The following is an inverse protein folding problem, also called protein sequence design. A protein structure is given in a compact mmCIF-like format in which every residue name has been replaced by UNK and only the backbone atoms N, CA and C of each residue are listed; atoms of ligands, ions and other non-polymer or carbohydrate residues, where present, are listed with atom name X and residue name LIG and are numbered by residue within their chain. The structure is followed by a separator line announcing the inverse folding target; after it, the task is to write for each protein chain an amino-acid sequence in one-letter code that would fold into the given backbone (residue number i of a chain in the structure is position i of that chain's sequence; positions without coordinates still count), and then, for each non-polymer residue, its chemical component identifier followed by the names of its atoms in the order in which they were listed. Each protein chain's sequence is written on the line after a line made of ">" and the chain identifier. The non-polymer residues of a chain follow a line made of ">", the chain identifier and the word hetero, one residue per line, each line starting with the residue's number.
data_IF_036976877354
#
_entry.id   IF_036976877354
#
_cell.length_a   1.000
_cell.length_b   1.000
_cell.length_c   1.000
_cell.angle_alpha   90.00
_cell.angle_beta   90.00
_cell.angle_gamma   90.00
#
_symmetry.space_group_name_H-M   'P 1'
#
loop_
_entity.id
_entity.type
_entity.pdbx_description
1 polymer ?
#
# COMPACT_ATOMS: atom_id res chain seq x y z
N UNK A 1 15.80 -8.56 12.39
CA UNK A 1 14.88 -7.70 12.95
C UNK A 1 15.34 -5.61 12.61
N UNK A 2 16.39 -5.59 11.41
CA UNK A 2 16.41 -4.21 11.24
C UNK A 2 15.09 -3.58 10.43
N UNK A 3 14.66 -4.60 10.11
CA UNK A 3 13.22 -3.94 9.01
C UNK A 3 12.26 -3.56 9.64
N UNK A 4 12.18 -3.90 10.98
CA UNK A 4 10.82 -3.19 12.02
C UNK A 4 11.75 -2.18 12.54
N UNK A 5 12.74 -1.94 12.26
CA UNK A 5 13.58 -0.52 13.27
C UNK A 5 13.23 0.53 12.01
N UNK A 6 13.10 0.29 10.97
CA UNK A 6 13.19 1.63 9.95
C UNK A 6 12.13 2.23 9.86
N UNK A 7 10.97 1.11 9.77
CA UNK A 7 9.25 1.70 10.35
C UNK A 7 9.24 2.63 11.16
N UNK A 8 10.14 2.92 12.13
CA UNK A 8 10.02 3.46 13.10
C UNK A 8 9.22 3.64 14.43
N UNK A 9 9.24 1.67 15.29
CA UNK A 9 8.19 1.43 15.46
C UNK A 9 7.55 2.03 17.28
N UNK A 10 8.03 3.44 17.35
CA UNK A 10 7.14 4.02 18.47
C UNK A 10 6.26 5.10 18.40
N UNK A 11 5.96 5.17 19.38
CA UNK A 11 4.99 6.57 18.93
C UNK A 11 5.24 7.99 18.67
N UNK A 12 4.78 8.85 17.90
CA UNK A 12 5.48 10.24 17.75
C UNK A 12 3.96 10.95 17.74
N UNK A 13 3.89 11.72 18.65
CA UNK A 13 2.44 12.70 19.11
C UNK A 13 3.29 14.11 18.66
N UNK A 14 2.46 14.91 17.92
CA UNK A 14 2.68 16.24 17.98
C UNK A 14 2.50 17.07 19.24
N UNK A 15 2.71 18.45 19.21
CA UNK A 15 2.48 18.90 20.62
C UNK A 15 3.55 18.84 22.11
N UNK A 16 2.75 19.50 23.20
CA UNK A 16 3.33 19.11 24.47
C UNK A 16 2.58 17.83 24.83
N UNK A 17 3.76 17.25 25.43
CA UNK A 17 3.45 15.74 26.24
C UNK A 17 2.19 16.33 27.39
N UNK A 18 1.49 15.56 27.39
CA UNK A 18 0.30 15.75 28.40
C UNK A 18 0.79 15.39 30.02
N UNK A 19 0.42 15.88 30.40
CA UNK A 19 0.63 16.13 32.32
C UNK A 19 0.38 14.25 32.56
N UNK A 20 -0.70 13.50 32.03
CA UNK A 20 -1.18 12.25 32.42
C UNK A 20 -1.15 11.86 30.68
N UNK A 21 -1.69 10.71 31.09
CA UNK A 21 -2.19 9.72 29.88
C UNK A 21 -2.77 10.32 28.68
N UNK A 22 -1.74 9.51 27.05
CA UNK A 22 -3.11 10.07 26.27
C UNK A 22 -4.25 9.11 25.99
N UNK A 23 -5.56 10.28 25.95
CA UNK A 23 -6.57 9.53 25.55
C UNK A 23 -6.54 9.08 24.29
N UNK A 24 -7.15 7.98 24.46
CA UNK A 24 -7.81 7.32 23.02
C UNK A 24 -9.15 6.29 23.44
N UNK A 25 -10.27 6.39 22.70
CA UNK A 25 -11.04 5.63 23.08
C UNK A 25 -11.25 4.55 22.63
N UNK A 26 -12.10 3.32 23.00
CA UNK A 26 -11.67 1.97 23.36
C UNK A 26 -12.30 1.60 21.09
N UNK A 27 -13.54 2.52 20.87
CA UNK A 27 -13.61 2.28 19.44
C UNK A 27 -12.59 2.85 18.44
N UNK A 28 -11.75 3.29 18.85
CA UNK A 28 -10.63 3.47 17.81
C UNK A 28 -9.48 2.51 18.03
N UNK A 29 -9.37 1.66 19.23
CA UNK A 29 -8.66 1.06 19.27
C UNK A 29 -8.30 -0.67 19.42
N UNK A 30 -9.98 -1.08 19.21
CA UNK A 30 -10.78 -2.49 19.25
C UNK A 30 -9.75 -2.93 17.64
N UNK A 31 -10.04 -2.05 16.55
CA UNK A 31 -9.22 -2.61 15.16
C UNK A 31 -7.63 -2.86 15.29
N UNK A 32 -6.59 -2.29 15.89
CA UNK A 32 -5.90 -2.39 16.63
C UNK A 32 -5.13 -3.90 17.51
N UNK A 33 -6.34 -4.59 17.98
CA UNK A 33 -6.16 -5.38 18.83
C UNK A 33 -5.35 -6.42 18.74
N UNK A 34 -5.99 -7.26 17.11
CA UNK A 34 -5.09 -8.48 16.48
C UNK A 34 -3.50 -7.97 15.86
N UNK A 35 -3.11 -6.68 15.86
CA UNK A 35 -1.48 -5.78 15.39
C UNK A 35 -0.75 -5.93 17.04
N UNK A 36 -1.70 -5.29 17.73
CA UNK A 36 -1.04 -5.28 18.95
C UNK A 36 -0.53 -6.76 19.35
N UNK A 37 -1.35 -7.11 19.42
CA UNK A 37 -0.76 -8.75 20.04
C UNK A 37 0.68 -9.55 19.09
N UNK A 38 0.59 -8.93 18.50
CA UNK A 38 2.02 -9.61 17.72
C UNK A 38 3.19 -10.10 18.41
N UNK A 39 3.47 -10.43 18.75
CA UNK A 39 4.71 -10.87 19.29
C UNK A 39 6.28 -11.28 18.95
N UNK A 40 6.16 -10.47 17.79
CA UNK A 40 7.38 -10.59 17.01
C UNK A 40 8.71 -11.64 16.42
N UNK A 41 7.45 -13.24 16.68
CA UNK A 41 8.20 -14.41 15.99
C UNK A 41 8.58 -14.62 14.95
N UNK A 42 8.95 -13.78 14.14
CA UNK A 42 8.68 -13.61 12.28
C UNK A 42 8.61 -14.76 11.45
N UNK A 43 7.69 -16.46 11.77
CA UNK A 43 6.86 -17.31 11.18
C UNK A 43 6.41 -16.19 9.62
N UNK A 44 5.87 -15.60 9.63
CA UNK A 44 5.20 -14.29 8.79
C UNK A 44 6.13 -14.32 7.97
N UNK A 45 7.23 -14.16 7.88
CA UNK A 45 8.88 -13.38 7.06
C UNK A 45 9.02 -14.68 6.57
N UNK A 46 9.78 -16.10 7.46
CA UNK A 46 9.71 -17.08 7.00
C UNK A 46 9.04 -17.54 5.95
N UNK A 47 7.51 -17.41 5.79
CA UNK A 47 6.66 -18.10 5.09
C UNK A 47 6.99 -17.35 3.89
N UNK A 48 6.95 -16.30 3.66
CA UNK A 48 6.85 -15.20 2.86
C UNK A 48 7.78 -15.33 1.42
N UNK A 49 6.87 -15.60 0.24
CA UNK A 49 7.09 -16.16 -0.55
C UNK A 49 8.09 -14.44 -1.57
N UNK A 50 7.69 -13.71 -1.31
CA UNK A 50 8.29 -12.06 -1.99
C UNK A 50 9.48 -12.02 -0.97
N UNK A 51 9.81 -12.20 0.49
CA UNK A 51 10.45 -12.18 0.73
C UNK A 51 12.49 -13.19 0.58
N UNK A 52 11.56 -14.38 -0.18
CA UNK A 52 12.34 -15.06 -0.78
C UNK A 52 13.16 -14.45 -2.23
N UNK A 53 12.23 -13.52 -2.72
CA UNK A 53 13.13 -13.30 -4.04
C UNK A 53 13.26 -11.86 -4.10
N UNK A 54 12.91 -10.98 -3.45
CA UNK A 54 13.24 -10.01 -3.19
C UNK A 54 13.46 -9.72 -1.56
N UNK A 55 14.79 -9.33 -1.36
CA UNK A 55 15.16 -9.05 -0.18
C UNK A 55 15.34 -7.36 0.85
N UNK A 56 14.59 -6.71 -0.60
CA UNK A 56 14.32 -5.27 -0.28
C UNK A 56 13.20 -5.19 0.15
N UNK A 57 12.20 -5.84 0.45
CA UNK A 57 10.53 -6.29 0.62
C UNK A 57 10.92 -5.69 1.92
N UNK A 58 10.30 -5.05 2.87
CA UNK A 58 9.85 -4.74 4.12
C UNK A 58 9.44 -5.88 4.93
N UNK A 59 8.59 -6.61 4.18
CA UNK A 59 7.88 -7.74 5.05
C UNK A 59 6.55 -7.87 5.66
N UNK A 60 6.06 -8.94 6.15
CA UNK A 60 5.15 -8.57 6.18
C UNK A 60 5.09 -8.02 8.32
N UNK A 61 6.09 -8.57 8.94
CA UNK A 61 6.21 -8.13 10.51
C UNK A 61 6.56 -6.64 10.71
N UNK A 62 6.86 -6.14 9.67
CA UNK A 62 7.51 -4.58 9.52
C UNK A 62 6.06 -3.92 8.85
N UNK A 63 5.35 -4.23 7.99
CA UNK A 63 4.22 -3.95 7.83
C UNK A 63 3.04 -4.15 8.61
N UNK A 64 2.93 -4.80 9.40
CA UNK A 64 2.16 -5.07 10.56
C UNK A 64 2.33 -4.16 11.50
N UNK A 65 3.39 -3.81 12.17
CA UNK A 65 4.36 -2.86 13.08
C UNK A 65 3.90 -1.21 12.28
N UNK A 66 4.20 -1.13 11.13
CA UNK A 66 3.48 0.25 10.32
C UNK A 66 2.23 0.29 10.92
N UNK A 67 1.46 -0.48 10.17
CA UNK A 67 0.17 -0.25 10.13
C UNK A 67 -0.19 0.08 11.49
N UNK A 68 0.16 -0.76 12.51
CA UNK A 68 -0.20 -0.34 14.27
C UNK A 68 -0.41 1.31 14.44
N UNK A 69 0.97 1.95 14.02
CA UNK A 69 1.25 3.41 14.40
C UNK A 69 0.37 3.96 13.36
N UNK A 70 0.46 3.84 12.19
CA UNK A 70 -0.93 4.85 11.31
C UNK A 70 -1.83 4.75 11.78
N UNK A 71 -2.36 3.46 12.40
CA UNK A 71 -3.59 3.37 12.94
C UNK A 71 -3.87 3.78 14.21
N UNK A 72 -2.84 4.13 15.16
CA UNK A 72 -3.38 4.29 16.29
C UNK A 72 -3.57 6.00 16.23
N UNK A 73 -4.79 6.63 17.18
CA UNK A 73 -5.37 7.97 17.43
C UNK A 73 -4.56 8.64 17.76
N UNK A 74 -2.99 7.85 18.43
CA UNK A 74 -2.87 9.10 19.26
C UNK A 74 -1.18 9.07 18.78
N UNK A 75 -0.98 8.93 17.45
CA UNK A 75 0.89 8.99 16.54
C UNK A 75 0.39 9.94 15.12
N UNK A 76 0.67 11.00 15.24
CA UNK A 76 0.51 11.98 14.44
C UNK A 76 1.69 11.99 13.00
N UNK A 77 2.92 11.03 12.98
CA UNK A 77 3.57 10.99 12.00
C UNK A 77 2.69 9.73 10.77
N UNK A 78 1.57 9.85 11.09
CA UNK A 78 1.07 9.50 9.79
C UNK A 78 1.36 9.25 8.20
N UNK A 79 1.02 11.00 7.75
CA UNK A 79 1.67 11.26 6.49
C UNK A 79 3.05 10.34 6.00
N UNK A 80 4.38 11.21 6.97
CA UNK A 80 5.70 10.45 6.80
C UNK A 80 5.97 9.14 6.86
N UNK A 81 5.25 8.16 7.74
CA UNK A 81 5.18 6.52 7.59
C UNK A 81 4.73 6.08 6.03
N UNK A 82 3.43 6.82 5.73
CA UNK A 82 2.89 6.36 4.75
C UNK A 82 3.87 6.69 3.36
N UNK A 83 4.77 7.69 3.46
CA UNK A 83 5.51 8.70 2.27
C UNK A 83 6.60 7.14 1.79
N UNK A 84 7.13 6.60 3.06
CA UNK A 84 7.92 5.82 3.07
C UNK A 84 7.38 4.41 2.80
N UNK A 85 6.45 3.75 2.64
CA UNK A 85 5.72 3.05 2.78
C UNK A 85 5.58 2.92 1.08
N UNK A 86 5.13 3.90 0.49
CA UNK A 86 4.98 3.89 -0.93
C UNK A 86 6.02 3.71 -1.73
N UNK A 87 7.32 4.13 -0.91
CA UNK A 87 8.63 3.68 -1.94
C UNK A 87 8.58 1.97 -2.22
N UNK A 88 9.83 2.04 -3.46
CA UNK A 88 10.18 0.90 -3.58
C UNK A 88 10.53 -0.15 -2.07
N UNK A 89 10.43 -1.54 -2.26
CA UNK A 89 10.50 -2.40 -0.62
C UNK A 89 9.20 -1.73 0.11
N UNK A 90 8.85 -1.22 0.05
CA UNK A 90 7.48 -1.20 0.63
C UNK A 90 6.08 -1.66 0.63
N UNK A 91 4.95 -0.75 0.54
CA UNK A 91 3.85 -1.93 0.68
C UNK A 91 2.79 -2.41 -0.51
N UNK A 92 3.59 -2.21 -1.49
CA UNK A 92 3.19 -2.27 -3.09
C UNK A 92 4.05 -3.66 -3.75
N UNK A 93 5.28 -3.81 -2.85
CA UNK A 93 5.67 -5.24 -3.32
C UNK A 93 5.33 -6.19 -2.75
N UNK A 94 4.09 -6.18 -1.88
CA UNK A 94 3.36 -7.40 -1.53
C UNK A 94 2.43 -8.14 -2.59
N UNK A 95 2.90 -9.17 -3.20
CA UNK A 95 1.74 -10.00 -3.91
C UNK A 95 0.21 -10.72 -3.44
N UNK A 96 0.50 -10.40 -2.05
CA UNK A 96 -0.79 -11.02 -1.38
C UNK A 96 -0.57 -12.37 -1.56
N UNK A 97 0.32 -13.42 -1.18
CA UNK A 97 0.09 -14.54 -1.16
C UNK A 97 -0.24 -14.94 0.03
N UNK A 98 -0.33 -14.38 0.54
CA UNK A 98 -1.34 -14.74 2.44
C UNK A 98 -1.09 -15.87 3.26
N UNK A 99 0.63 -16.28 2.89
CA UNK A 99 0.81 -17.14 3.72
C UNK A 99 1.03 -16.17 4.87
N UNK A 100 1.38 -15.77 5.21
CA UNK A 100 1.67 -14.62 6.54
C UNK A 100 0.66 -14.83 7.24
N UNK A 101 -0.31 -14.91 7.02
CA UNK A 101 -1.67 -14.99 7.93
C UNK A 101 -1.84 -16.16 8.14
N UNK A 102 -1.97 -17.32 7.19
CA UNK A 102 -1.92 -19.01 7.28
C UNK A 102 -1.01 -19.36 8.72
N UNK A 103 0.32 -19.01 8.64
CA UNK A 103 1.48 -19.50 9.58
C UNK A 103 1.38 -18.02 11.20
N UNK A 104 0.82 -17.44 11.25
CA UNK A 104 0.86 -16.70 12.28
C UNK A 104 0.24 -17.89 14.19
N UNK A 105 1.23 -17.77 14.27
CA UNK A 105 0.97 -18.37 15.65
C UNK A 105 -0.38 -17.84 16.22
N UNK A 106 -0.31 -16.58 16.63
CA UNK A 106 -1.72 -15.51 17.32
C UNK A 106 -2.83 -15.64 16.09
N UNK A 107 -2.87 -16.15 15.32
CA UNK A 107 -4.40 -16.34 14.51
C UNK A 107 -4.83 -14.90 13.98
N UNK A 108 -4.49 -14.47 14.43
CA UNK A 108 -4.95 -12.58 14.90
C UNK A 108 -4.23 -11.21 14.45
N UNK A 109 -2.93 -11.62 13.37
CA UNK A 109 -2.28 -10.76 13.21
C UNK A 109 -2.68 -10.38 11.66
N UNK A 110 -3.76 -9.33 11.31
CA UNK A 110 -4.63 -8.96 10.19
C UNK A 110 -3.53 -8.44 9.48
N UNK A 111 -3.32 -8.91 8.26
CA UNK A 111 -2.36 -8.70 7.16
C UNK A 111 -2.35 -7.29 6.49
N UNK A 112 -0.36 -7.50 6.72
CA UNK A 112 -0.49 -5.53 6.87
C UNK A 112 -0.95 -4.93 5.96
N UNK A 113 -0.65 -5.27 4.87
CA UNK A 113 -1.19 -4.57 3.70
C UNK A 113 -2.92 -4.37 3.65
N UNK A 114 -3.86 -5.28 4.05
CA UNK A 114 -5.27 -5.39 4.00
C UNK A 114 -5.52 -4.61 5.06
N UNK A 115 -4.79 -4.53 5.97
CA UNK A 115 -5.48 -3.35 7.03
C UNK A 115 -4.82 -1.85 7.17
N UNK A 116 -3.81 -1.63 6.31
CA UNK A 116 -3.51 -0.33 5.30
C UNK A 116 -4.32 -0.17 4.45
N UNK A 117 -4.75 -1.11 3.28
CA UNK A 117 -5.96 -0.57 2.70
C UNK A 117 -7.24 -0.68 2.69
N UNK A 118 -7.36 -1.35 4.17
CA UNK A 118 -9.15 -1.37 4.58
C UNK A 118 -9.43 0.15 5.22
N UNK A 119 -8.84 0.51 5.96
CA UNK A 119 -8.90 2.06 5.99
C UNK A 119 -9.26 3.00 4.58
N UNK A 120 -9.26 2.45 3.82
CA UNK A 120 -9.31 3.16 2.61
C UNK A 120 -11.02 3.48 2.45
N UNK A 121 -11.88 2.48 2.76
CA UNK A 121 -13.32 2.07 2.90
C UNK A 121 -13.95 2.42 4.29
N UNK A 122 -13.24 2.47 5.46
CA UNK A 122 -14.07 2.30 6.95
C UNK A 122 -14.03 4.20 7.30
N UNK A 123 -13.66 4.99 6.95
CA UNK A 123 -14.57 6.57 7.37
C UNK A 123 -14.34 6.77 9.05
N UNK A 124 -13.10 6.00 9.42
CA UNK A 124 -13.10 5.84 11.25
C UNK A 124 -12.12 7.14 11.34
N UNK A 125 -11.35 7.21 10.18
CA UNK A 125 -10.87 8.56 10.47
C UNK A 125 -10.80 9.27 8.77
N UNK A 126 -11.17 10.53 8.38
CA UNK A 126 -10.81 10.63 6.89
C UNK A 126 -9.44 11.53 6.42
N UNK A 127 -8.24 10.48 7.17
CA UNK A 127 -7.29 10.69 6.20
C UNK A 127 -7.19 10.99 4.62
N UNK A 128 -7.44 12.26 4.08
CA UNK A 128 -7.51 12.72 2.51
C UNK A 128 -5.74 12.48 1.94
N UNK A 129 -5.79 10.71 1.93
CA UNK A 129 -4.64 10.37 0.98
C UNK A 129 -4.62 10.75 -0.24
N UNK A 130 -3.79 11.53 -0.40
CA UNK A 130 -3.79 12.30 -1.82
C UNK A 130 -2.50 10.44 -2.44
N UNK A 131 -3.49 10.02 -3.15
CA UNK A 131 -2.72 9.20 -4.32
C UNK A 131 -1.88 9.23 -5.08
N UNK A 132 -1.02 8.43 -4.52
CA UNK A 132 0.75 8.72 -5.47
C UNK A 132 0.37 8.77 -6.42
N UNK A 133 1.00 9.32 -7.10
CA UNK A 133 1.17 9.40 -9.15
C UNK A 133 0.98 8.10 -9.18
N UNK A 134 1.00 6.83 -9.05
CA UNK A 134 0.80 5.48 -9.72
C UNK A 134 -0.35 5.36 -9.54
N UNK A 135 -1.30 5.47 -8.58
CA UNK A 135 -2.54 5.39 -8.16
C UNK A 135 -3.27 5.69 -8.84
N UNK A 136 -3.03 7.41 -9.06
CA UNK A 136 -4.16 8.51 -9.65
C UNK A 136 -3.86 8.03 -11.32
N UNK A 137 -2.03 7.63 -11.66
CA UNK A 137 -2.47 7.17 -13.37
C UNK A 137 -3.35 5.68 -13.26
N UNK A 138 -3.52 5.06 -12.28
CA UNK A 138 -4.28 3.73 -12.64
C UNK A 138 -5.71 4.01 -12.68
N UNK A 139 -6.31 4.75 -11.76
CA UNK A 139 -7.53 5.78 -11.58
C UNK A 139 -7.76 6.44 -13.00
N UNK A 140 -7.16 7.22 -13.43
CA UNK A 140 -7.19 7.68 -14.81
C UNK A 140 -7.44 7.06 -16.05
N UNK A 141 -6.74 6.17 -15.95
CA UNK A 141 -6.42 5.19 -17.32
C UNK A 141 -7.95 4.13 -17.32
N UNK A 142 -8.18 3.63 -16.22
CA UNK A 142 -9.45 2.95 -16.12
C UNK A 142 -10.76 3.89 -16.24
N UNK A 143 -10.84 5.12 -15.75
CA UNK A 143 -11.89 6.00 -15.94
C UNK A 143 -11.91 6.41 -17.46
N UNK A 144 -10.86 6.75 -17.99
CA UNK A 144 -10.59 7.28 -19.37
C UNK A 144 -11.31 6.19 -20.46
N UNK A 145 -10.64 4.44 -19.97
CA UNK A 145 -11.14 3.42 -21.21
C UNK A 145 -11.90 2.39 -21.08
N UNK A 146 -11.84 2.23 -19.45
CA UNK A 146 -12.53 1.33 -18.99
C UNK A 146 -11.33 0.00 -18.77
N UNK A 147 -10.40 -0.22 -19.35
CA UNK A 147 -9.17 -1.09 -19.47
C UNK A 147 -7.94 -0.05 -18.89
N UNK A 148 -7.02 -0.91 -17.79
CA UNK A 148 -5.78 -0.63 -17.83
C UNK A 148 -4.78 -0.56 -18.80
N UNK A 149 -3.99 1.07 -19.00
CA UNK A 149 -3.57 1.00 -20.04
C UNK A 149 -1.77 1.20 -19.50
N UNK A 150 -1.07 -0.35 -19.73
CA UNK A 150 -0.16 -0.90 -18.82
C UNK A 150 1.22 -0.08 -19.50
N UNK A 151 0.80 0.14 -21.15
CA UNK A 151 2.33 0.57 -21.58
C UNK A 151 2.52 2.16 -21.23
N UNK A 152 1.38 2.58 -21.36
CA UNK A 152 1.65 4.48 -20.69
C UNK A 152 1.58 3.87 -18.94
N UNK A 153 1.13 3.29 -18.16
CA UNK A 153 1.31 3.39 -17.16
C UNK A 153 2.91 3.84 -16.42
N UNK A 154 3.54 3.26 -16.77
CA UNK A 154 4.93 3.47 -16.19
C UNK A 154 5.60 5.12 -16.28
N UNK A 155 4.94 5.25 -17.64
CA UNK A 155 5.50 6.88 -17.96
C UNK A 155 4.64 7.74 -16.87
N UNK A 156 3.42 7.30 -16.80
CA UNK A 156 2.48 7.78 -15.94
C UNK A 156 2.65 8.35 -14.56
N UNK A 157 3.25 6.89 -14.13
CA UNK A 157 3.43 7.08 -12.43
C UNK A 157 4.82 7.29 -11.98
N UNK A 158 6.14 7.27 -12.64
CA UNK A 158 6.91 7.46 -12.72
C UNK A 158 7.73 9.31 -13.25
N UNK A 159 7.10 9.53 -14.44
CA UNK A 159 7.27 10.50 -15.05
C UNK A 159 8.26 10.19 -15.75
N UNK A 160 8.07 11.39 -17.21
CA UNK A 160 8.92 11.13 -18.51
C UNK A 160 10.14 11.50 -18.58
N UNK A 161 10.25 12.50 -17.19
CA UNK A 161 11.58 12.99 -17.11
C UNK A 161 12.55 12.11 -16.24
N UNK A 162 11.85 11.26 -15.79
CA UNK A 162 12.49 9.95 -15.03
C UNK A 162 13.67 9.28 -15.95
N UNK A 163 14.64 9.54 -16.12
CA UNK A 163 14.94 8.92 -16.93
C UNK A 163 15.94 8.11 -16.58
N UNK A 164 16.23 8.29 -15.03
CA UNK A 164 16.51 6.94 -14.20
C UNK A 164 15.68 5.44 -14.39
N UNK A 165 14.38 6.02 -14.13
CA UNK A 165 13.59 5.04 -13.34
C UNK A 165 13.04 4.11 -14.91
N UNK A 166 13.12 4.91 -16.33
CA UNK A 166 13.08 4.45 -17.50
C UNK A 166 13.60 4.06 -18.00
N UNK A 167 15.39 4.12 -17.98
CA UNK A 167 16.41 2.91 -18.62
C UNK A 167 16.26 2.06 -17.64
N UNK A 168 15.56 1.58 -16.09
CA UNK A 168 15.81 0.80 -15.03
C UNK A 168 14.70 -0.25 -16.02
N UNK A 169 13.24 0.32 -16.58
CA UNK A 169 12.35 -0.46 -17.20
C UNK A 169 13.08 -0.93 -18.75
N UNK A 170 13.74 -0.68 -19.16
CA UNK A 170 14.40 -1.26 -20.52
C UNK A 170 14.53 -2.49 -20.80
N UNK A 171 15.22 -3.37 -19.65
CA UNK A 171 15.56 -4.52 -19.87
C UNK A 171 14.28 -5.53 -19.57
N UNK A 172 13.05 -5.14 -18.87
CA UNK A 172 11.46 -5.55 -18.63
C UNK A 172 10.76 -5.66 -20.14
N UNK A 173 11.04 -4.30 -20.77
CA UNK A 173 10.39 -4.34 -21.92
C UNK A 173 10.75 -5.22 -23.07
N UNK A 174 12.11 -5.11 -23.25
CA UNK A 174 12.94 -5.69 -23.88
C UNK A 174 12.57 -7.45 -23.71
N UNK A 175 12.60 -8.10 -22.28
CA UNK A 175 12.00 -9.28 -21.93
C UNK A 175 10.43 -9.68 -22.24
N UNK A 176 9.61 -8.49 -22.23
CA UNK A 176 7.92 -8.69 -22.41
C UNK A 176 7.78 -8.49 -23.98
N UNK A 177 8.72 -7.71 -25.02
CA UNK A 177 8.63 -7.67 -26.16
C UNK A 177 9.29 -9.25 -26.81
N UNK A 178 10.68 -9.60 -26.41
CA UNK A 178 11.12 -11.15 -26.63
C UNK A 178 10.00 -12.30 -26.15
N UNK A 179 9.20 -12.28 -25.07
CA UNK A 179 8.28 -13.15 -24.85
C UNK A 179 6.45 -12.82 -25.40
N UNK A 180 6.30 -11.73 -25.96
CA UNK A 180 5.35 -11.44 -27.27
C UNK A 180 4.63 -10.93 -26.30
N UNK A 181 4.31 -10.72 -24.49
CA UNK A 181 3.95 -10.29 -23.10
C UNK A 181 4.13 -8.89 -23.91
N UNK A 182 4.27 -8.02 -24.83
CA UNK A 182 4.23 -7.05 -24.92
C UNK A 182 2.95 -6.55 -24.83
N UNK A 183 2.96 -5.34 -24.08
CA UNK A 183 1.08 -4.33 -23.63
C UNK A 183 1.00 -3.92 -25.31
N UNK A 184 -0.60 -3.93 -25.61
CA UNK A 184 -0.98 -3.56 -26.84
C UNK A 184 -0.56 -1.99 -27.47
N UNK A 185 -0.09 -1.56 -28.28
CA UNK A 185 0.36 -0.27 -28.66
C UNK A 185 -0.62 0.78 -28.80
N UNK A 186 -2.19 0.18 -29.46
CA UNK A 186 -3.42 0.92 -29.37
C UNK A 186 -4.20 0.74 -28.60
N UNK A 187 -4.92 1.31 -27.71
CA UNK A 187 -5.68 0.85 -26.19
C UNK A 187 -7.17 1.63 -26.98
N UNK A 188 -7.48 0.43 -26.50
CA UNK A 188 -8.89 0.28 -27.22
C UNK A 188 -10.11 0.16 -25.93
N UNK A 189 -11.11 1.30 -25.74
CA UNK A 189 -12.47 1.59 -24.83
C UNK A 189 -13.09 0.22 -24.89
N UNK A 190 -13.92 -0.33 -23.59
CA UNK A 190 -14.58 -1.35 -23.33
C UNK A 190 -15.84 -0.88 -23.76
N UNK A 191 -16.53 -1.62 -24.29
CA UNK A 191 -18.37 -1.21 -24.69
C UNK A 191 -18.59 -1.12 -23.41
N UNK A 192 -19.31 0.23 -23.35
CA UNK A 192 -20.18 0.90 -21.94
C UNK A 192 -19.18 1.60 -21.07
N UNK A 193 -18.20 1.93 -21.83
CA UNK A 193 -17.09 2.79 -20.90
C UNK A 193 -18.17 3.70 -20.52
N UNK A 194 -19.20 4.38 -20.45
CA UNK A 194 -19.78 5.19 -19.57
C UNK A 194 -20.44 4.83 -18.73
N UNK A 195 -20.71 3.71 -18.11
CA UNK A 195 -21.06 3.27 -17.38
C UNK A 195 -20.55 3.21 -16.52
N UNK A 196 -19.11 2.70 -16.52
CA UNK A 196 -17.61 2.93 -15.70
C UNK A 196 -17.48 4.80 -15.21
N UNK A 197 -17.40 5.51 -16.11
CA UNK A 197 -17.10 6.65 -15.53
C UNK A 197 -18.43 7.24 -14.90
N UNK A 198 -19.77 6.81 -15.56
CA UNK A 198 -20.68 7.02 -13.89
C UNK A 198 -20.46 6.60 -12.63
N UNK A 199 -20.41 5.29 -12.78
CA UNK A 199 -19.73 4.69 -11.56
C UNK A 199 -18.67 5.55 -10.56
N UNK A 200 -17.60 5.99 -11.06
CA UNK A 200 -16.87 6.98 -11.01
C UNK A 200 -17.10 8.34 -10.10
N UNK A 201 -18.08 9.09 -11.18
CA UNK A 201 -18.80 10.69 -10.73
C UNK A 201 -20.04 10.24 -9.72
N UNK A 202 -20.29 9.11 -9.45
CA UNK A 202 -21.30 8.51 -8.00
C UNK A 202 -20.40 8.98 -7.18
N UNK A 203 -19.10 8.33 -7.39
CA UNK A 203 -18.14 8.15 -5.85
C UNK A 203 -17.55 9.15 -5.54
N UNK A 204 -17.26 10.09 -6.66
CA UNK A 204 -16.49 11.41 -6.54
C UNK A 204 -17.77 12.36 -5.76
N UNK A 205 -18.64 12.47 -6.26
CA UNK A 205 -19.67 13.36 -6.22
C UNK A 205 -20.49 12.52 -4.46
N UNK A 206 -20.14 11.44 -3.81
CA UNK A 206 -20.54 11.24 -2.64
C UNK A 206 -19.55 11.43 -1.34
N UNK A 207 -18.68 11.71 -1.69
CA UNK A 207 -18.22 12.56 -0.64
C UNK A 207 -18.51 14.33 -0.74
#
# INVERSE_FOLDING_TARGET
>A
MDKVKTVEPWLQPEGKEPDTEYLAPDEDMLHLAGVVSCILCGACVSDCTVMEVDSNFLGPGALAKSYRFVSDPRDDADSERLTKLNEYGGVWDCTRCLKCVEVCPKKGCPNGQDNVTKRKGDGIRPYEYKWGPSCQAFVDSVKHSGWLNELMLPIKSFGIFNIKAMIALIPTGIRAQLNGKRPPLIHKKISGVENVRRIFEKVENKK
#
